data_IF_226235739516
#
_entry.id   IF_226235739516
#
_cell.length_a   1.000
_cell.length_b   1.000
_cell.length_c   1.000
_cell.angle_alpha   90.00
_cell.angle_beta   90.00
_cell.angle_gamma   90.00
#
_symmetry.space_group_name_H-M   'P 1'
#
loop_
_entity.id
_entity.type
_entity.pdbx_description
1 polymer ?
#
# COMPACT_ATOMS: atom_id res chain seq x y z
N UNK A 1 13.34 0.84 -0.85
CA UNK A 1 11.81 1.28 -0.55
C UNK A 1 11.12 0.99 0.59
N UNK A 2 10.26 1.43 1.56
CA UNK A 2 8.86 1.45 2.18
C UNK A 2 7.99 0.79 1.81
N UNK A 3 7.47 -0.28 1.82
CA UNK A 3 6.11 -0.56 1.39
C UNK A 3 5.20 -0.98 2.31
N UNK A 4 3.78 -0.15 2.01
CA UNK A 4 2.90 -0.71 2.86
C UNK A 4 1.74 -1.51 2.01
N UNK A 5 1.76 -2.75 2.51
CA UNK A 5 0.80 -3.63 1.59
C UNK A 5 -0.86 -3.71 2.73
N UNK A 6 -1.61 -3.38 1.53
CA UNK A 6 -2.88 -3.97 2.06
C UNK A 6 -3.48 -5.00 1.14
N UNK A 7 -3.70 -6.30 2.17
CA UNK A 7 -4.31 -7.49 1.91
C UNK A 7 -6.06 -8.27 1.48
N UNK A 8 -6.50 -8.34 0.86
CA UNK A 8 -8.40 -8.33 0.41
C UNK A 8 -7.84 -9.75 0.03
N UNK A 9 -9.26 -10.68 0.44
CA UNK A 9 -9.46 -11.62 0.52
C UNK A 9 -10.47 -11.73 -1.38
N UNK A 10 -11.23 -12.73 -2.33
CA UNK A 10 -11.84 -12.53 -3.08
C UNK A 10 -13.43 -12.05 -2.79
N UNK A 11 -13.83 -12.08 -1.59
CA UNK A 11 -15.43 -11.34 -1.47
C UNK A 11 -14.84 -9.98 -1.36
N UNK A 12 -14.35 -8.70 -1.70
CA UNK A 12 -14.17 -7.56 -1.46
C UNK A 12 -13.95 -7.41 -2.89
N UNK A 13 -14.76 -6.02 -3.35
CA UNK A 13 -14.80 -5.53 -4.92
C UNK A 13 -13.38 -4.96 -4.85
N UNK A 14 -12.60 -4.25 -5.56
CA UNK A 14 -11.43 -4.33 -5.98
C UNK A 14 -11.46 -2.82 -6.19
N UNK A 15 -12.49 -2.56 -6.91
CA UNK A 15 -12.57 -1.00 -7.30
C UNK A 15 -12.90 -0.45 -5.75
N UNK A 16 -13.78 -0.87 -5.45
CA UNK A 16 -14.23 -0.13 -4.27
C UNK A 16 -13.54 -0.08 -3.16
N UNK A 17 -13.03 -1.13 -2.66
CA UNK A 17 -11.58 -1.01 -1.88
C UNK A 17 -10.58 -0.14 -2.54
N UNK A 18 -10.23 0.04 -3.88
CA UNK A 18 -9.03 1.18 -4.00
C UNK A 18 -9.98 2.78 -3.79
N UNK A 19 -11.51 2.72 -4.54
CA UNK A 19 -11.61 4.32 -4.38
C UNK A 19 -11.67 4.46 -3.16
N UNK A 20 -12.02 3.68 -2.08
CA UNK A 20 -12.04 3.96 -0.25
C UNK A 20 -10.68 4.84 0.10
N UNK A 21 -9.71 3.94 -0.16
CA UNK A 21 -8.42 4.18 0.06
C UNK A 21 -7.67 5.53 -1.02
N UNK A 22 -8.12 5.83 -1.66
CA UNK A 22 -7.80 7.18 -2.58
C UNK A 22 -8.40 7.90 -1.95
N UNK A 23 -9.80 7.58 -1.81
CA UNK A 23 -10.51 8.87 -0.70
C UNK A 23 -10.12 9.55 0.36
N UNK A 24 -10.09 8.08 1.28
CA UNK A 24 -9.01 8.84 2.43
C UNK A 24 -7.79 9.61 2.71
N UNK A 25 -7.06 8.96 1.63
CA UNK A 25 -5.85 9.91 1.47
C UNK A 25 -5.84 11.10 1.23
N UNK A 26 -7.20 11.35 0.50
CA UNK A 26 -7.62 12.83 -0.27
C UNK A 26 -7.59 13.73 0.96
N UNK A 27 -8.90 12.85 1.92
CA UNK A 27 -9.42 13.42 2.86
C UNK A 27 -7.99 13.59 4.08
N UNK A 28 -6.73 13.08 3.95
CA UNK A 28 -5.40 13.23 4.48
C UNK A 28 -4.49 14.65 4.13
N UNK A 29 -5.27 15.33 2.46
CA UNK A 29 -4.48 16.40 2.07
C UNK A 29 -3.41 15.46 0.48
N UNK A 30 -3.56 14.13 0.38
CA UNK A 30 -3.24 13.91 -0.86
C UNK A 30 -3.21 14.79 -1.78
N UNK A 31 -2.59 14.42 -2.81
CA UNK A 31 -3.36 15.20 -4.25
C UNK A 31 -2.49 13.98 -5.23
N UNK A 32 -3.31 13.48 -5.80
CA UNK A 32 -3.72 12.54 -7.42
C UNK A 32 -2.53 13.52 -7.72
N UNK A 33 -1.37 12.59 -8.78
CA UNK A 33 -0.46 13.00 -9.67
C UNK A 33 -0.84 12.63 -11.09
N UNK A 34 -0.60 11.44 -10.89
CA UNK A 34 -1.24 10.86 -12.73
C UNK A 34 -1.02 8.87 -11.85
N UNK A 35 -2.37 8.67 -12.75
CA UNK A 35 -2.41 7.26 -12.77
C UNK A 35 -2.27 6.85 -14.20
N UNK A 36 -1.67 5.65 -13.99
CA UNK A 36 -1.46 4.52 -15.25
C UNK A 36 -1.92 2.70 -15.03
N UNK A 37 -1.92 2.67 -16.55
CA UNK A 37 -2.83 1.28 -16.41
C UNK A 37 -2.03 0.74 -17.60
N UNK A 38 -1.92 -1.13 -17.57
CA UNK A 38 -1.59 -1.48 -18.25
C UNK A 38 -2.49 -2.19 -18.67
N UNK A 39 -2.31 -2.31 -20.31
CA UNK A 39 -3.65 -2.81 -21.17
C UNK A 39 -3.31 -4.10 -21.73
N UNK A 40 -2.27 -4.49 -21.09
CA UNK A 40 -1.32 -6.18 -21.63
C UNK A 40 -0.85 -6.78 -20.19
N UNK A 41 -0.51 -8.21 -20.75
CA UNK A 41 0.05 -8.71 -19.31
C UNK A 41 0.79 -8.99 -19.46
N UNK A 42 1.85 -8.37 -20.48
CA UNK A 42 3.42 -8.52 -20.70
C UNK A 42 3.90 -6.87 -20.04
N UNK A 43 3.06 -5.87 -19.49
CA UNK A 43 3.57 -4.52 -18.74
C UNK A 43 3.98 -3.47 -20.25
N UNK A 44 3.70 -3.56 -21.56
CA UNK A 44 4.14 -3.10 -22.56
C UNK A 44 3.28 -2.02 -23.10
N UNK A 45 2.23 -2.22 -22.38
CA UNK A 45 1.48 -1.03 -22.96
C UNK A 45 0.49 0.17 -22.28
N UNK A 46 1.17 0.72 -21.75
CA UNK A 46 0.63 1.47 -20.55
C UNK A 46 -0.09 2.82 -21.10
N UNK A 47 -1.18 3.06 -20.49
CA UNK A 47 -2.12 4.27 -20.50
C UNK A 47 -1.78 5.01 -19.92
N UNK A 48 -1.19 6.44 -19.70
CA UNK A 48 -1.04 7.24 -18.49
C UNK A 48 -2.44 8.41 -18.58
N UNK A 49 -3.06 8.82 -17.48
CA UNK A 49 -4.39 9.59 -17.27
C UNK A 49 -3.56 10.23 -16.00
N UNK A 50 -3.41 12.52 -16.61
CA UNK A 50 -3.43 13.05 -15.09
C UNK A 50 -4.76 13.70 -14.91
N UNK A 51 -5.72 12.99 -15.15
CA UNK A 51 -6.93 13.90 -14.18
C UNK A 51 -7.12 13.66 -13.34
N UNK A 52 -7.62 14.81 -12.62
CA UNK A 52 -7.89 14.62 -11.29
C UNK A 52 -8.79 13.60 -10.72
N UNK A 53 -9.62 13.31 -11.16
CA UNK A 53 -10.49 11.80 -10.99
C UNK A 53 -10.02 10.87 -11.57
N UNK A 54 -9.78 9.73 -10.73
CA UNK A 54 -9.24 8.39 -10.94
C UNK A 54 -9.78 7.66 -11.50
N UNK A 55 -10.50 6.72 -12.33
CA UNK A 55 -10.90 5.44 -13.17
C UNK A 55 -10.55 4.35 -12.44
N UNK A 56 -11.04 4.48 -11.01
CA UNK A 56 -10.42 3.15 -10.40
C UNK A 56 -11.02 1.75 -11.46
N UNK A 57 -12.44 1.83 -11.78
CA UNK A 57 -12.93 1.11 -12.32
C UNK A 57 -11.74 0.52 -13.84
N UNK A 58 -11.27 1.51 -14.16
CA UNK A 58 -10.11 0.83 -15.79
C UNK A 58 -8.96 0.44 -14.87
N UNK A 59 -8.25 1.04 -13.43
CA UNK A 59 -7.24 0.86 -13.30
C UNK A 59 -7.37 -1.07 -12.53
N UNK A 60 -8.33 -1.31 -12.22
CA UNK A 60 -8.78 -2.88 -11.33
C UNK A 60 -9.04 -3.28 -12.24
N UNK A 61 -9.32 -3.03 -13.37
CA UNK A 61 -10.24 -4.19 -14.67
C UNK A 61 -8.79 -4.88 -15.72
N UNK A 62 -7.77 -4.30 -15.49
CA UNK A 62 -6.27 -4.25 -16.99
C UNK A 62 -5.65 -5.18 -15.50
N UNK A 63 -4.35 -5.54 -16.20
CA UNK A 63 -3.49 -6.61 -15.94
C UNK A 63 -2.41 -5.75 -14.63
N UNK A 64 -2.30 -4.62 -15.02
CA UNK A 64 -1.42 -3.34 -13.94
C UNK A 64 -2.11 -1.86 -14.00
N UNK A 65 -2.18 -1.61 -12.61
CA UNK A 65 -2.40 -0.72 -12.75
C UNK A 65 -1.82 0.06 -11.08
N UNK A 66 -1.74 1.49 -10.93
CA UNK A 66 -0.49 2.47 -10.45
C UNK A 66 -1.38 3.67 -10.10
N UNK A 67 -0.94 4.23 -9.08
CA UNK A 67 -1.85 5.67 -9.02
C UNK A 67 -0.73 6.53 -8.02
N UNK A 68 0.23 7.74 -8.50
CA UNK A 68 1.22 8.05 -7.93
C UNK A 68 0.49 9.17 -7.79
N UNK A 69 0.74 9.55 -6.23
CA UNK A 69 0.28 10.36 -5.17
C UNK A 69 1.34 10.99 -4.59
N UNK A 70 0.62 12.57 -4.12
CA UNK A 70 1.88 13.00 -3.37
C UNK A 70 1.12 13.73 -1.90
N UNK A 71 1.89 13.17 -0.56
CA UNK A 71 0.88 13.69 0.80
C UNK A 71 1.73 14.81 1.12
N UNK A 72 1.20 16.13 1.66
CA UNK A 72 1.03 16.80 2.11
C UNK A 72 1.48 16.95 3.49
N UNK A 73 2.91 16.67 4.39
CA UNK A 73 2.81 16.65 5.58
C UNK A 73 3.93 17.41 6.24
N UNK A 74 2.67 17.84 7.73
CA UNK A 74 3.22 19.09 8.08
C UNK A 74 3.59 20.31 7.85
N UNK A 75 2.82 21.44 8.11
CA UNK A 75 3.18 22.72 7.62
C UNK A 75 3.87 22.89 6.51
N UNK A 76 2.84 22.61 4.97
CA UNK A 76 3.42 22.88 3.74
C UNK A 76 4.87 22.97 3.25
N UNK A 77 5.46 22.20 3.40
CA UNK A 77 7.03 22.10 3.62
C UNK A 77 7.53 21.12 2.58
N UNK A 78 7.19 19.71 2.87
CA UNK A 78 7.76 18.71 2.61
C UNK A 78 6.73 17.50 1.94
N UNK A 79 6.72 17.15 0.69
CA UNK A 79 5.90 16.29 -0.03
C UNK A 79 6.25 15.31 -0.23
N UNK A 80 5.58 14.14 0.44
CA UNK A 80 5.65 12.73 0.38
C UNK A 80 5.75 11.94 -1.11
N UNK A 81 6.14 11.58 -1.84
CA UNK A 81 5.63 10.86 -3.05
C UNK A 81 5.16 9.56 -2.49
N UNK A 82 4.19 8.84 -2.88
CA UNK A 82 3.75 7.71 -2.47
C UNK A 82 3.12 7.08 -3.78
N UNK A 83 3.62 5.55 -3.99
CA UNK A 83 3.18 5.42 -5.53
C UNK A 83 1.79 4.11 -5.21
N UNK A 84 0.95 3.99 -5.79
CA UNK A 84 0.07 2.74 -5.10
C UNK A 84 -0.19 1.60 -6.20
N UNK A 85 0.70 0.49 -6.10
CA UNK A 85 0.38 -0.55 -7.33
C UNK A 85 -0.88 -1.20 -6.96
N UNK A 86 -1.84 -1.43 -7.59
CA UNK A 86 -2.64 -2.75 -7.50
C UNK A 86 -1.85 -4.10 -8.18
N UNK A 87 -1.91 -4.89 -6.80
CA UNK A 87 -1.28 -6.03 -7.12
C UNK A 87 -2.73 -7.40 -7.46
N UNK A 88 -2.94 -8.24 -8.08
CA UNK A 88 -4.05 -9.08 -7.93
C UNK A 88 -2.93 -10.66 -8.49
N UNK A 89 -3.76 -11.14 -7.55
CA UNK A 89 -2.95 -12.92 -7.23
C UNK A 89 -4.42 -13.18 -7.76
N UNK A 90 -3.88 -15.00 -7.82
CA UNK A 90 -5.28 -16.13 -8.10
C UNK A 90 -5.73 -16.17 -6.39
N UNK A 91 -7.10 -15.87 -6.87
CA UNK A 91 -8.07 -15.34 -5.40
C UNK A 91 -8.20 -14.71 -4.58
N UNK A 92 -6.77 -13.65 -4.66
CA UNK A 92 -6.71 -12.18 -3.89
C UNK A 92 -6.35 -11.22 -4.67
N UNK A 93 -6.15 -9.97 -3.81
CA UNK A 93 -5.56 -9.13 -4.41
C UNK A 93 -5.00 -8.08 -3.58
N UNK A 94 -4.68 -7.36 -3.43
CA UNK A 94 -4.38 -5.79 -2.81
C UNK A 94 -3.59 -4.46 -3.43
N UNK A 95 -3.40 -4.21 -2.36
CA UNK A 95 -2.67 -2.27 -2.63
C UNK A 95 -1.29 -2.55 -2.04
N UNK A 96 -0.09 -2.21 -2.60
CA UNK A 96 1.29 -1.83 -2.14
C UNK A 96 1.34 -0.22 -2.17
N UNK A 97 1.62 0.57 -1.16
CA UNK A 97 1.51 1.71 -0.85
C UNK A 97 3.15 1.75 -0.50
N UNK A 98 4.11 2.71 -1.74
CA UNK A 98 5.50 2.54 -2.00
C UNK A 98 6.05 3.85 -1.73
N UNK A 99 7.16 4.22 -0.39
CA UNK A 99 7.25 5.34 0.00
C UNK A 99 9.04 5.47 -0.52
N UNK A 100 8.94 5.95 -1.49
CA UNK A 100 10.69 6.35 -2.60
C UNK A 100 11.43 7.13 -1.92
N UNK A 101 11.23 8.01 -0.64
CA UNK A 101 12.13 9.04 0.06
C UNK A 101 11.75 9.17 1.43
N UNK A 102 11.39 8.39 1.80
CA UNK A 102 11.41 8.50 3.06
C UNK A 102 13.13 8.34 4.26
N UNK A 103 13.62 9.24 4.14
CA UNK A 103 14.94 9.05 4.52
C UNK A 103 15.11 8.53 6.04
N UNK A 104 15.31 7.24 6.89
CA UNK A 104 15.40 6.28 7.17
C UNK A 104 16.51 7.76 8.47
N UNK A 105 17.60 8.48 8.25
CA UNK A 105 18.26 9.02 8.80
C UNK A 105 17.67 10.33 9.82
N UNK A 106 16.47 11.18 9.28
CA UNK A 106 15.53 12.28 9.42
C UNK A 106 15.10 12.05 10.69
N UNK A 107 14.29 10.69 11.05
CA UNK A 107 12.53 10.51 11.18
C UNK A 107 13.14 8.93 12.45
N UNK A 108 14.11 8.52 12.08
CA UNK A 108 14.44 7.31 12.75
C UNK A 108 13.88 5.84 12.41
N UNK A 109 14.41 5.09 11.78
CA UNK A 109 13.42 3.49 11.68
C UNK A 109 12.45 3.31 12.83
N UNK A 110 12.55 3.45 14.25
CA UNK A 110 11.22 2.96 15.13
C UNK A 110 9.97 3.99 14.74
N UNK A 111 10.52 5.29 14.75
CA UNK A 111 9.33 6.06 14.31
C UNK A 111 8.67 6.17 13.07
N UNK A 112 9.16 5.95 11.90
CA UNK A 112 9.00 5.11 10.87
C UNK A 112 7.79 4.11 11.00
N UNK A 113 8.41 2.96 12.10
CA UNK A 113 7.92 1.52 12.14
C UNK A 113 6.19 1.78 12.51
N UNK A 114 6.80 3.03 13.95
CA UNK A 114 5.17 3.68 14.53
C UNK A 114 4.13 4.31 13.66
N UNK A 115 4.94 5.39 13.00
CA UNK A 115 3.63 5.90 11.81
C UNK A 115 3.18 4.79 10.42
N UNK A 116 3.75 3.96 10.15
CA UNK A 116 3.04 2.84 9.58
C UNK A 116 2.42 2.03 9.99
N UNK A 117 2.61 1.93 11.37
CA UNK A 117 1.52 0.89 12.30
C UNK A 117 0.23 1.77 12.59
N UNK A 118 0.30 3.25 13.07
CA UNK A 118 -0.59 3.87 13.05
C UNK A 118 -1.36 4.20 12.14
N UNK A 119 -1.43 4.41 10.64
CA UNK A 119 -1.23 4.37 9.29
C UNK A 119 -2.26 3.03 9.01
N UNK A 120 -1.68 1.58 9.57
CA UNK A 120 -2.16 0.33 8.51
C UNK A 120 -3.52 0.92 10.04
N UNK A 121 -3.45 0.95 11.33
CA UNK A 121 -4.82 0.91 11.78
C UNK A 121 -5.70 1.89 11.70
N UNK A 122 -5.43 2.71 11.06
CA UNK A 122 -6.69 4.10 10.82
C UNK A 122 -7.31 3.52 9.67
N UNK A 123 -6.48 3.14 8.65
CA UNK A 123 -7.23 2.13 7.25
C UNK A 123 -8.37 0.82 7.83
N UNK A 124 -8.47 0.27 9.08
CA UNK A 124 -9.26 -0.72 9.51
C UNK A 124 -10.63 -0.08 9.66
N UNK A 125 -11.01 1.38 9.84
CA UNK A 125 -12.18 1.84 9.87
C UNK A 125 -12.67 2.71 8.21
N UNK A 126 -11.94 2.60 7.60
CA UNK A 126 -11.98 3.00 5.96
C UNK A 126 -11.65 1.39 5.36
N UNK A 127 -11.55 0.61 4.87
CA UNK A 127 -11.47 -0.44 3.95
C UNK A 127 -11.07 -1.83 4.75
N UNK A 128 -11.59 -2.96 4.15
CA UNK A 128 -11.99 -4.37 4.38
C UNK A 128 -10.91 -5.59 4.12
N UNK A 129 -9.49 -4.77 4.30
CA UNK A 129 -8.56 -5.54 4.30
C UNK A 129 -8.29 -6.88 5.58
N UNK A 130 -8.03 -8.21 5.26
CA UNK A 130 -7.57 -9.27 5.96
C UNK A 130 -6.60 -8.98 6.62
N UNK A 131 -5.54 -8.40 5.70
CA UNK A 131 -3.69 -7.95 6.70
C UNK A 131 -3.79 -7.18 6.08
N UNK A 132 -2.83 -6.36 7.24
CA UNK A 132 -1.71 -4.99 6.31
C UNK A 132 -0.15 -5.62 6.35
N UNK A 133 0.51 -4.84 6.00
CA UNK A 133 2.17 -5.21 6.31
C UNK A 133 2.88 -3.78 5.85
N UNK A 134 3.64 -3.80 6.57
CA UNK A 134 4.81 -2.95 6.34
C UNK A 134 6.15 -3.56 6.67
N UNK A 135 7.02 -3.27 5.10
CA UNK A 135 8.46 -4.00 4.95
C UNK A 135 9.06 -3.58 4.01
N UNK A 136 10.44 -3.25 4.12
CA UNK A 136 11.28 -3.07 2.87
C UNK A 136 10.78 -4.13 1.52
N UNK A 137 10.37 -3.28 0.53
CA UNK A 137 10.66 -3.52 -0.91
C UNK A 137 9.40 -4.88 -1.20
N UNK A 138 8.71 -4.64 -0.59
CA UNK A 138 8.08 -5.91 -0.28
C UNK A 138 6.44 -5.53 -1.46
N UNK A 139 5.97 -7.36 -1.76
CA UNK A 139 4.73 -7.00 -2.19
C UNK A 139 3.91 -8.29 -1.54
N UNK A 140 2.61 -8.42 -2.48
CA UNK A 140 1.84 -8.94 -2.08
C UNK A 140 1.55 -10.20 -2.68
N UNK A 141 2.72 -11.31 -2.37
CA UNK A 141 2.56 -13.21 -2.57
C UNK A 141 1.83 -13.78 -1.61
N UNK A 142 1.12 -13.42 -0.49
CA UNK A 142 0.85 -14.52 0.21
C UNK A 142 -0.88 -14.46 0.78
N UNK A 143 -1.43 -15.25 0.29
CA UNK A 143 -2.97 -15.54 0.39
C UNK A 143 -2.97 -15.43 1.60
N UNK A 144 -4.23 -14.57 2.15
CA UNK A 144 -4.81 -14.45 3.51
C UNK A 144 -5.08 -15.52 4.57
N UNK A 145 -5.16 -17.01 3.71
CA UNK A 145 -5.78 -18.07 4.50
C UNK A 145 -4.09 -19.07 5.03
N UNK A 146 -3.27 -18.50 4.24
CA UNK A 146 -1.84 -18.66 4.88
C UNK A 146 -1.24 -18.13 6.16
N UNK A 147 -2.22 -17.83 6.99
CA UNK A 147 -1.95 -16.85 8.78
C UNK A 147 -0.04 -17.08 9.41
N UNK A 148 0.43 -18.03 8.96
CA UNK A 148 1.72 -18.56 9.47
C UNK A 148 2.70 -17.89 8.77
N UNK A 149 2.50 -18.65 7.35
CA UNK A 149 3.28 -17.70 6.51
C UNK A 149 3.27 -16.21 6.51
N UNK A 150 2.09 -15.63 6.71
CA UNK A 150 2.28 -14.31 6.86
C UNK A 150 2.92 -13.46 8.21
N UNK A 151 2.53 -14.51 9.25
CA UNK A 151 3.10 -14.05 10.37
C UNK A 151 4.60 -13.89 10.29
N UNK A 152 5.19 -14.49 9.95
CA UNK A 152 6.70 -14.84 9.49
C UNK A 152 7.33 -14.17 8.22
N UNK A 153 6.42 -13.32 7.38
CA UNK A 153 6.57 -13.13 6.32
C UNK A 153 7.51 -11.38 6.04
N UNK A 154 6.71 -10.51 7.13
CA UNK A 154 7.06 -9.15 7.28
C UNK A 154 7.21 -8.86 8.22
N UNK A 155 7.97 -7.79 8.76
CA UNK A 155 8.37 -6.96 9.44
C UNK A 155 7.52 -6.48 10.32
N UNK A 156 6.77 -6.19 9.58
CA UNK A 156 5.51 -5.57 10.79
C UNK A 156 4.16 -5.89 9.67
N UNK A 157 3.21 -6.50 10.84
CA UNK A 157 2.06 -6.76 10.72
C UNK A 157 0.97 -6.40 11.25
N UNK A 158 -0.02 -6.53 10.54
CA UNK A 158 -1.62 -6.33 11.12
C UNK A 158 -2.30 -6.84 10.84
N UNK A 159 -3.05 -7.76 11.60
CA UNK A 159 -4.62 -8.57 11.22
C UNK A 159 -5.77 -7.61 11.39
N UNK A 160 -6.54 -7.49 10.66
CA UNK A 160 -7.76 -6.53 10.77
C UNK A 160 -8.47 -6.47 11.68
N UNK A 161 -8.85 -5.50 12.85
CA UNK A 161 -8.96 -5.57 13.78
C UNK A 161 -8.05 -6.27 14.91
N UNK A 162 -7.12 -6.96 14.53
CA UNK A 162 -6.75 -7.38 16.11
C UNK A 162 -5.49 -6.45 16.55
N UNK A 163 -3.86 -7.09 17.13
CA UNK A 163 -3.00 -6.43 17.51
C UNK A 163 -2.12 -6.40 16.64
N UNK A 164 -0.77 -5.66 16.79
CA UNK A 164 -0.19 -5.60 15.70
C UNK A 164 1.26 -5.89 16.07
N UNK A 165 1.84 -7.05 14.90
CA UNK A 165 2.83 -8.04 15.48
C UNK A 165 3.75 -7.53 14.47
N UNK A 166 4.90 -6.99 15.66
CA UNK A 166 6.22 -7.24 14.88
C UNK A 166 7.51 -8.32 15.15
N UNK A 167 8.19 -8.47 13.85
CA UNK A 167 9.43 -9.45 13.77
C UNK A 167 10.46 -9.48 14.24
N UNK A 168 11.28 -10.21 14.50
CA UNK A 168 12.71 -9.43 14.46
C UNK A 168 13.41 -8.77 13.90
N UNK A 169 13.37 -8.70 12.90
CA UNK A 169 14.03 -7.23 11.60
C UNK A 169 13.08 -6.26 11.59
N UNK A 170 13.97 -5.41 11.07
CA UNK A 170 13.23 -3.93 10.90
C UNK A 170 12.50 -4.05 9.50
N UNK A 171 11.81 -2.23 9.10
CA UNK A 171 11.52 -1.99 7.90
C UNK A 171 12.11 -1.78 7.13
N UNK A 172 13.81 -1.50 7.23
CA UNK A 172 15.21 -0.98 6.50
C UNK A 172 15.69 -1.76 6.02
N UNK A 173 15.90 -3.17 5.65
CA UNK A 173 16.21 -4.32 4.37
C UNK A 173 17.54 -4.23 4.93
N UNK A 174 18.17 -4.02 6.31
CA UNK A 174 19.65 -4.14 6.18
C UNK A 174 19.82 -5.20 7.54
N UNK A 175 18.26 -5.21 8.20
CA UNK A 175 18.15 -6.10 9.53
C UNK A 175 18.07 -7.54 9.04
N UNK A 176 18.87 -8.55 9.66
CA UNK A 176 18.59 -10.33 9.31
C UNK A 176 17.18 -10.40 9.23
N UNK A 177 16.38 -11.32 8.69
CA UNK A 177 15.24 -11.93 8.64
C UNK A 177 15.42 -13.52 8.83
#
# INVERSE_FOLDING_TARGET
MISVGLVYDETNQIEKELSRLLHHLEQQGARILHSHVSLDEDGEKWVESHQKEVDCALLTRYYYGEVAICLTACHEMKEIPIMISIQKEQQFFGFVLSFNEMRFEEVGIDRLEDIAIQFMQQLTDVTRFQYAFCDYDSEIEIHPKEKKQIDAGYAILYWHGEKVMKNSWKIDGLTTR
#
